data_IF_859665985857
#
_entry.id   IF_859665985857
#
_cell.length_a   1.000
_cell.length_b   1.000
_cell.length_c   1.000
_cell.angle_alpha   90.00
_cell.angle_beta   90.00
_cell.angle_gamma   90.00
#
_symmetry.space_group_name_H-M   'P 1'
#
loop_
_entity.id
_entity.type
_entity.pdbx_description
1 polymer ?
#
# COMPACT_ATOMS: atom_id res chain seq x y z
N UNK A 1 6.11 -1.78 -21.15
CA UNK A 1 7.79 -2.23 -21.33
C UNK A 1 8.38 -0.55 -20.67
N UNK A 2 8.25 -0.46 -19.61
CA UNK A 2 8.96 1.07 -18.84
C UNK A 2 10.08 0.90 -19.07
N UNK A 3 10.75 1.62 -19.96
CA UNK A 3 12.50 2.45 -19.13
C UNK A 3 12.72 2.79 -18.14
N UNK A 4 13.03 1.72 -17.08
CA UNK A 4 12.70 2.25 -15.68
C UNK A 4 14.87 1.99 -15.76
N UNK A 5 15.17 2.95 -15.19
CA UNK A 5 16.71 2.53 -15.15
C UNK A 5 17.14 1.82 -13.81
N UNK A 6 17.79 1.16 -13.35
CA UNK A 6 18.33 0.58 -11.65
C UNK A 6 17.68 1.04 -10.74
N UNK A 7 18.10 2.34 -10.95
CA UNK A 7 17.63 3.44 -9.77
C UNK A 7 15.90 3.14 -9.45
N UNK A 8 15.00 4.06 -10.47
CA UNK A 8 13.71 4.18 -10.71
C UNK A 8 13.11 2.39 -10.22
N UNK A 9 13.84 1.68 -10.58
CA UNK A 9 12.83 0.18 -10.60
C UNK A 9 13.20 -0.30 -9.17
N UNK A 10 14.59 -0.41 -8.54
CA UNK A 10 14.17 0.00 -7.29
C UNK A 10 13.38 0.88 -6.32
N UNK A 11 13.02 1.46 -6.77
CA UNK A 11 12.41 2.56 -5.80
C UNK A 11 10.91 2.00 -6.01
N UNK A 12 10.96 1.96 -7.19
CA UNK A 12 8.95 1.20 -7.19
C UNK A 12 8.89 0.29 -6.75
N UNK A 13 9.93 -0.93 -6.62
CA UNK A 13 9.50 -1.76 -5.89
C UNK A 13 9.76 -1.32 -4.67
N UNK A 14 10.50 -0.90 -3.72
CA UNK A 14 10.47 -0.22 -2.75
C UNK A 14 9.00 0.26 -2.27
N UNK A 15 8.46 1.06 -3.16
CA UNK A 15 6.76 1.87 -2.83
C UNK A 15 6.22 0.42 -2.81
N UNK A 16 6.15 -0.23 -3.76
CA UNK A 16 5.23 -1.53 -3.96
C UNK A 16 5.48 -2.22 -2.25
N UNK A 17 6.46 -2.21 -2.46
CA UNK A 17 5.96 -3.52 -1.30
C UNK A 17 6.02 -2.15 0.10
N UNK A 18 6.16 -1.39 0.50
CA UNK A 18 6.04 -0.18 1.30
C UNK A 18 4.41 -0.14 1.54
N UNK A 19 3.97 0.29 0.56
CA UNK A 19 2.24 0.15 0.58
C UNK A 19 1.71 -1.08 0.76
N UNK A 20 2.17 -2.24 0.87
CA UNK A 20 1.81 -3.36 1.42
C UNK A 20 2.08 -3.57 2.85
N UNK A 21 2.75 -3.39 3.22
CA UNK A 21 2.99 -3.50 4.65
C UNK A 21 2.23 -2.37 5.47
N UNK A 22 2.18 -0.95 4.99
CA UNK A 22 1.27 0.32 5.51
C UNK A 22 -0.05 -1.06 5.63
N UNK A 23 -0.81 -1.73 4.37
CA UNK A 23 -2.25 -1.68 4.14
C UNK A 23 -2.36 -3.19 5.22
N UNK A 24 -1.03 -3.81 5.55
CA UNK A 24 -1.31 -4.66 6.53
C UNK A 24 -1.28 -4.59 8.34
N UNK A 25 -0.76 -3.53 8.04
CA UNK A 25 -0.43 -2.81 9.87
C UNK A 25 -1.64 -2.24 10.03
N UNK A 26 -2.68 -1.10 9.13
CA UNK A 26 -3.64 -0.51 8.88
C UNK A 26 -4.85 -1.44 9.27
N UNK A 27 -4.76 -2.86 8.57
CA UNK A 27 -5.68 -3.86 8.93
C UNK A 27 -5.62 -4.31 10.26
N UNK A 28 -4.39 -4.82 10.71
CA UNK A 28 -4.03 -4.80 12.06
C UNK A 28 -4.24 -3.99 13.49
N UNK A 29 -4.18 -2.91 12.96
CA UNK A 29 -4.64 -1.86 13.82
C UNK A 29 -6.04 -1.91 13.92
N UNK A 30 -6.84 -2.08 12.58
CA UNK A 30 -8.39 -1.71 12.39
C UNK A 30 -9.11 -2.63 13.57
N UNK A 31 -8.70 -4.10 13.85
CA UNK A 31 -8.83 -4.83 13.93
C UNK A 31 -8.73 -5.10 15.47
N UNK A 32 -7.84 -4.14 15.83
CA UNK A 32 -7.59 -3.86 18.00
C UNK A 32 -8.23 -3.07 17.93
N UNK A 33 -8.67 -1.49 16.96
CA UNK A 33 -9.19 -0.54 17.47
C UNK A 33 -10.99 -0.76 17.91
N UNK A 34 -11.02 -0.27 18.66
CA UNK A 34 -12.50 -0.47 19.88
C UNK A 34 -12.93 0.61 19.58
N UNK A 35 -12.74 2.20 18.62
CA UNK A 35 -13.74 3.13 18.09
C UNK A 35 -14.07 3.15 16.75
N UNK A 36 -15.35 2.66 16.43
CA UNK A 36 -15.98 2.21 15.36
C UNK A 36 -15.13 3.11 14.16
N UNK A 37 -15.39 4.50 14.32
CA UNK A 37 -14.86 5.33 13.73
C UNK A 37 -13.63 5.49 12.78
N UNK A 38 -12.76 5.57 14.19
CA UNK A 38 -11.16 4.83 13.88
C UNK A 38 -11.03 3.67 12.94
N UNK A 39 -11.56 2.45 13.10
CA UNK A 39 -11.79 1.27 13.03
C UNK A 39 -12.04 1.74 11.62
N UNK A 40 -13.23 1.87 10.95
CA UNK A 40 -13.61 2.37 10.05
C UNK A 40 -12.33 2.88 9.03
N UNK A 41 -11.95 4.55 9.41
CA UNK A 41 -11.42 5.06 8.46
C UNK A 41 -9.92 4.12 8.51
N UNK A 42 -8.98 3.22 9.48
CA UNK A 42 -8.11 2.83 9.35
C UNK A 42 -8.25 1.53 7.92
N UNK A 43 -9.65 0.79 7.86
CA UNK A 43 -10.11 0.08 7.46
C UNK A 43 -9.87 1.12 5.60
N UNK A 44 -10.22 1.74 5.20
CA UNK A 44 -10.65 2.73 4.18
C UNK A 44 -9.00 3.14 3.71
N UNK A 45 -7.91 3.74 4.85
CA UNK A 45 -6.74 3.71 4.12
C UNK A 45 -5.76 2.28 3.80
N UNK A 46 -6.27 1.38 4.45
CA UNK A 46 -5.47 -0.17 4.27
C UNK A 46 -5.83 -0.10 2.94
N UNK A 47 -7.42 0.15 2.89
CA UNK A 47 -7.21 -0.31 1.14
C UNK A 47 -7.34 0.84 0.15
N UNK A 48 -6.71 2.11 0.45
CA UNK A 48 -5.97 3.18 -0.62
C UNK A 48 -4.64 2.19 -0.40
N UNK A 49 -3.88 2.14 0.20
CA UNK A 49 -2.83 1.90 0.32
C UNK A 49 -2.89 0.50 -0.83
N UNK A 50 -3.96 -0.39 -0.95
CA UNK A 50 -3.62 -1.72 -1.55
C UNK A 50 -3.78 -0.97 -2.86
N UNK A 51 -4.74 -0.45 -3.65
CA UNK A 51 -4.97 0.48 -4.73
C UNK A 51 -3.87 0.81 -5.21
N UNK A 52 -2.87 1.64 -4.24
CA UNK A 52 -1.88 2.27 -4.25
C UNK A 52 -0.53 1.27 -5.09
N UNK A 53 -0.44 0.42 -4.17
CA UNK A 53 0.40 -0.48 -4.52
C UNK A 53 -0.25 -1.65 -6.08
N UNK A 54 -1.17 -1.67 -6.33
CA UNK A 54 -1.50 -2.60 -7.37
C UNK A 54 -1.68 -0.86 -9.04
N UNK A 55 -1.80 -0.12 -8.40
CA UNK A 55 -1.45 1.01 -9.20
C UNK A 55 -0.36 1.07 -9.62
N UNK A 56 0.91 1.08 -8.98
CA UNK A 56 2.62 0.92 -8.61
C UNK A 56 2.91 0.06 -9.79
N UNK A 57 2.19 -1.32 -9.65
CA UNK A 57 2.55 -2.73 -9.98
C UNK A 57 1.92 -2.55 -11.73
N UNK A 58 1.29 -1.47 -12.07
CA UNK A 58 1.25 -1.36 -13.20
C UNK A 58 2.47 -0.75 -14.08
N UNK A 59 3.16 -0.17 -13.58
CA UNK A 59 4.37 0.46 -14.07
C UNK A 59 5.67 -0.90 -14.16
N UNK A 60 5.32 -2.05 -13.95
CA UNK A 60 5.93 -2.99 -14.15
C UNK A 60 5.76 -3.99 -15.12
N UNK A 61 4.71 -3.50 -16.44
CA UNK A 61 4.11 -4.29 -17.35
C UNK A 61 4.58 -3.41 -19.13
#
# INVERSE_FOLDING_TARGET
MTNLNQMELQNLRHLIGAHGTIANKLDDMAQQCQDPNISQMLKTDANDARQSKQKLMTFLQ
#
